data_IF_783033986692
#
_entry.id   IF_783033986692
#
_cell.length_a   1.000
_cell.length_b   1.000
_cell.length_c   1.000
_cell.angle_alpha   90.00
_cell.angle_beta   90.00
_cell.angle_gamma   90.00
#
_symmetry.space_group_name_H-M   'P 1'
#
loop_
_entity.id
_entity.type
_entity.pdbx_description
1 polymer ?
#
# COMPACT_ATOMS: atom_id res chain seq x y z
N UNK A 1 11.91 -28.15 10.70
CA UNK A 1 11.83 -27.15 9.43
C UNK A 1 10.92 -26.10 10.05
N UNK A 2 11.69 -24.64 10.63
CA UNK A 2 10.99 -23.39 10.58
C UNK A 2 10.87 -22.83 9.23
N UNK A 3 9.75 -22.76 9.17
CA UNK A 3 9.42 -21.53 7.92
C UNK A 3 10.09 -20.35 8.78
N UNK A 4 10.59 -19.60 8.23
CA UNK A 4 11.41 -18.34 7.90
C UNK A 4 9.95 -17.14 7.48
N UNK A 5 9.29 -16.84 7.87
CA UNK A 5 8.06 -15.65 7.36
C UNK A 5 9.17 -14.01 7.10
N UNK A 6 9.80 -14.34 5.66
CA UNK A 6 10.32 -13.61 5.26
C UNK A 6 9.60 -12.16 4.78
N UNK A 7 8.72 -11.43 5.34
CA UNK A 7 7.84 -10.40 4.79
C UNK A 7 8.04 -9.71 6.55
N UNK A 8 8.24 -7.94 5.82
CA UNK A 8 7.91 -7.30 4.95
C UNK A 8 9.94 -7.11 4.82
N UNK A 9 10.60 -7.29 3.83
CA UNK A 9 12.26 -7.46 4.00
C UNK A 9 12.78 -5.81 3.16
N UNK A 10 12.47 -4.96 3.61
CA UNK A 10 13.51 -4.01 3.33
C UNK A 10 15.12 -4.18 3.73
N UNK A 11 15.04 -5.19 4.60
CA UNK A 11 16.52 -5.07 5.66
C UNK A 11 17.51 -5.95 5.23
N UNK A 12 16.95 -6.79 4.16
CA UNK A 12 17.92 -7.72 3.12
C UNK A 12 17.95 -7.05 1.73
N UNK A 13 19.46 -7.08 1.85
CA UNK A 13 20.00 -6.49 0.38
C UNK A 13 20.39 -7.71 -0.28
N UNK A 14 19.49 -8.68 -1.05
CA UNK A 14 20.13 -9.57 -1.60
C UNK A 14 21.09 -9.96 -2.24
N UNK A 15 21.53 -8.87 -3.03
CA UNK A 15 23.34 -8.18 -3.64
C UNK A 15 23.95 -8.99 -2.18
N UNK A 16 24.45 -8.14 -1.26
CA UNK A 16 25.10 -7.90 -0.72
C UNK A 16 24.71 -9.30 0.66
N UNK A 17 23.71 -10.40 0.89
CA UNK A 17 23.24 -11.03 1.53
C UNK A 17 23.47 -12.77 0.89
N UNK A 18 23.04 -12.61 -0.78
CA UNK A 18 23.24 -13.99 -1.46
C UNK A 18 24.43 -14.04 -1.70
N UNK A 19 25.72 -13.25 -2.26
CA UNK A 19 26.44 -12.96 -2.98
C UNK A 19 27.65 -13.42 -2.16
N UNK A 20 27.61 -14.64 -1.27
CA UNK A 20 28.89 -14.61 -0.40
C UNK A 20 29.19 -15.97 -1.01
N UNK A 21 30.57 -15.95 -0.96
CA UNK A 21 31.50 -17.60 -1.04
C UNK A 21 30.53 -18.65 0.22
N UNK A 22 29.94 -19.59 -0.15
CA UNK A 22 29.38 -20.47 0.67
C UNK A 22 30.39 -20.50 2.11
N UNK A 23 30.72 -20.30 3.01
CA UNK A 23 31.70 -20.22 4.29
C UNK A 23 32.08 -21.24 4.78
N UNK A 24 31.60 -22.31 4.22
CA UNK A 24 32.00 -23.85 4.49
C UNK A 24 31.99 -24.83 3.10
N UNK A 25 33.33 -25.11 2.72
CA UNK A 25 33.61 -26.12 1.66
C UNK A 25 32.90 -27.29 1.51
N UNK A 26 31.99 -27.36 2.38
CA UNK A 26 31.74 -29.06 2.67
C UNK A 26 29.75 -28.75 2.08
N UNK A 27 29.32 -27.72 1.42
CA UNK A 27 28.21 -27.24 0.94
C UNK A 27 27.69 -26.74 -1.10
N UNK A 28 29.20 -27.27 -1.39
CA UNK A 28 29.05 -26.28 -2.41
C UNK A 28 28.51 -27.25 -3.82
N UNK A 29 27.61 -28.26 -3.60
CA UNK A 29 26.99 -28.97 -4.64
C UNK A 29 25.31 -28.59 -4.73
N UNK A 30 24.75 -27.87 -3.74
CA UNK A 30 23.93 -27.76 -3.81
C UNK A 30 22.82 -26.41 -3.59
N UNK A 31 24.09 -25.10 -3.58
CA UNK A 31 23.36 -23.89 -4.05
C UNK A 31 23.25 -23.41 -5.32
N UNK A 32 21.99 -22.74 -5.53
CA UNK A 32 21.93 -22.35 -6.85
C UNK A 32 22.37 -21.55 -7.48
N UNK A 33 23.02 -21.70 -8.71
CA UNK A 33 23.53 -20.18 -9.49
C UNK A 33 22.73 -19.03 -9.85
N UNK A 34 23.00 -18.09 -8.72
CA UNK A 34 22.11 -16.87 -8.98
C UNK A 34 23.16 -16.03 -10.24
N UNK A 35 24.35 -16.24 -10.90
CA UNK A 35 25.00 -15.07 -11.34
C UNK A 35 24.25 -14.74 -12.72
N UNK A 36 23.68 -15.70 -12.99
CA UNK A 36 22.58 -14.91 -14.42
C UNK A 36 21.24 -14.43 -13.77
N UNK A 37 20.67 -14.40 -12.91
CA UNK A 37 19.32 -13.75 -12.07
C UNK A 37 19.52 -12.51 -11.94
N UNK A 38 18.52 -11.31 -12.42
CA UNK A 38 18.50 -10.12 -12.24
C UNK A 38 18.21 -10.20 -10.69
N UNK A 39 17.84 -8.85 -9.43
CA UNK A 39 17.38 -8.54 -8.33
C UNK A 39 15.70 -8.94 -8.37
N UNK A 40 15.36 -8.43 -9.59
CA UNK A 40 14.03 -8.21 -9.77
C UNK A 40 13.34 -9.55 -10.20
N UNK A 41 13.84 -10.11 -10.78
CA UNK A 41 13.19 -11.98 -10.80
C UNK A 41 13.90 -12.87 -10.17
N UNK A 42 14.57 -12.46 -8.81
CA UNK A 42 15.34 -13.18 -7.97
C UNK A 42 13.74 -13.02 -7.18
N UNK A 43 13.58 -11.40 -6.52
CA UNK A 43 13.03 -11.11 -5.82
C UNK A 43 11.16 -11.50 -6.25
N UNK A 44 11.13 -11.49 -7.59
CA UNK A 44 10.05 -12.03 -7.93
C UNK A 44 9.02 -13.53 -7.45
N UNK A 45 10.50 -14.24 -7.55
CA UNK A 45 10.25 -15.57 -7.43
C UNK A 45 10.20 -15.93 -5.41
N UNK A 46 10.46 -15.02 -5.07
CA UNK A 46 10.65 -15.31 -3.58
C UNK A 46 9.37 -14.48 -3.07
N UNK A 47 8.82 -13.80 -3.67
CA UNK A 47 7.79 -13.07 -3.46
C UNK A 47 6.49 -13.89 -3.68
N UNK A 48 6.54 -14.67 -5.17
CA UNK A 48 5.48 -15.95 -5.37
C UNK A 48 5.73 -17.24 -4.41
N UNK A 49 6.67 -17.11 -4.40
CA UNK A 49 7.17 -18.23 -3.10
C UNK A 49 6.30 -18.38 -1.80
N UNK A 50 6.88 -16.84 -1.42
CA UNK A 50 6.09 -16.14 0.13
C UNK A 50 4.96 -15.63 0.13
N UNK A 51 3.77 -16.37 -0.46
CA UNK A 51 2.49 -15.27 -0.26
C UNK A 51 1.69 -15.15 0.76
N UNK A 52 1.32 -14.41 1.07
CA UNK A 52 0.35 -14.06 2.79
C UNK A 52 -0.28 -15.14 2.82
N UNK A 53 -0.45 -16.00 4.14
CA UNK A 53 -0.99 -17.25 4.89
C UNK A 53 -2.30 -17.13 4.20
N UNK A 54 -2.75 -18.72 3.85
CA UNK A 54 -4.16 -18.94 3.32
C UNK A 54 -4.97 -18.29 3.94
N UNK A 55 -5.44 -17.91 5.10
CA UNK A 55 -6.54 -17.15 5.74
C UNK A 55 -6.51 -15.67 5.69
N UNK A 56 -5.43 -15.53 5.51
CA UNK A 56 -5.15 -13.80 5.35
C UNK A 56 -5.92 -13.24 3.80
N UNK A 57 -5.75 -14.27 2.48
CA UNK A 57 -5.97 -14.53 1.05
C UNK A 57 -7.04 -14.65 0.96
N UNK A 58 -7.93 -15.88 1.94
CA UNK A 58 -9.61 -15.96 1.94
C UNK A 58 -10.10 -14.62 2.48
N UNK A 59 -9.64 -14.47 3.71
CA UNK A 59 -10.43 -13.41 4.65
C UNK A 59 -10.49 -11.95 3.17
N UNK A 60 -9.59 -11.89 2.16
CA UNK A 60 -9.25 -10.79 1.35
C UNK A 60 -10.54 -11.10 0.05
N UNK A 61 -10.47 -12.38 -0.38
CA UNK A 61 -11.03 -12.57 -1.42
C UNK A 61 -12.39 -12.68 -0.67
N UNK A 62 -13.04 -12.83 0.39
CA UNK A 62 -14.34 -13.01 0.73
C UNK A 62 -14.70 -11.36 1.04
N UNK A 63 -13.88 -10.50 1.07
CA UNK A 63 -13.89 -9.19 1.55
C UNK A 63 -14.19 -8.73 -0.02
N UNK A 64 -13.25 -9.03 -1.04
CA UNK A 64 -14.06 -8.68 -2.32
C UNK A 64 -14.72 -8.92 -3.00
N UNK A 65 -15.39 -10.27 -2.60
CA UNK A 65 -16.92 -10.39 -3.20
C UNK A 65 -17.92 -10.50 -2.41
N UNK A 66 -18.02 -10.29 -1.45
CA UNK A 66 -18.88 -9.94 -0.68
C UNK A 66 -19.42 -8.36 -0.06
N UNK A 67 -18.37 -7.26 -0.47
CA UNK A 67 -17.85 -5.80 0.67
C UNK A 67 -17.90 -5.39 -1.13
N UNK A 68 -16.94 -5.30 -1.51
CA UNK A 68 -15.93 -4.51 -2.85
C UNK A 68 -17.12 -4.90 -4.16
N UNK A 69 -17.96 -6.18 -4.87
CA UNK A 69 -18.16 -6.13 -5.73
C UNK A 69 -19.91 -6.17 -5.20
N UNK A 70 -20.41 -6.15 -4.27
CA UNK A 70 -21.80 -5.45 -3.81
C UNK A 70 -21.90 -4.09 -4.15
N UNK A 71 -20.81 -3.39 -3.87
CA UNK A 71 -20.52 -1.70 -4.36
C UNK A 71 -19.90 -1.38 -5.81
N UNK A 72 -19.75 -2.35 -6.81
CA UNK A 72 -18.87 -2.54 -7.58
C UNK A 72 -19.21 -3.44 -8.66
N UNK A 73 -19.86 -3.34 -9.61
CA UNK A 73 -20.62 -4.26 -9.63
C UNK A 73 -19.21 -5.27 -10.50
N UNK A 74 -18.49 -4.98 -11.12
CA UNK A 74 -17.61 -5.56 -11.82
C UNK A 74 -15.99 -6.01 -10.92
N UNK A 75 -16.31 -5.54 -9.90
CA UNK A 75 -15.27 -5.40 -8.59
C UNK A 75 -13.80 -4.83 -8.77
N UNK A 76 -13.66 -3.83 -9.74
CA UNK A 76 -12.95 -3.15 -10.47
C UNK A 76 -12.52 -1.60 -9.36
N UNK A 77 -11.49 -1.42 -8.74
CA UNK A 77 -11.35 -0.78 -8.02
C UNK A 77 -9.80 0.17 -8.29
N UNK A 78 -9.82 1.31 -7.44
CA UNK A 78 -8.86 2.14 -7.16
C UNK A 78 -8.55 1.78 -5.46
N UNK A 79 -7.43 0.81 -5.57
CA UNK A 79 -6.80 1.06 -3.88
C UNK A 79 -5.79 2.08 -3.93
N UNK A 80 -5.88 3.34 -2.93
CA UNK A 80 -5.01 4.12 -2.35
C UNK A 80 -4.75 4.28 -0.89
N UNK A 81 -3.25 3.99 -0.78
CA UNK A 81 -2.52 4.06 0.10
C UNK A 81 -2.20 5.52 1.02
N UNK A 82 -2.95 5.86 1.94
CA UNK A 82 -2.82 7.01 2.73
C UNK A 82 -1.61 6.93 3.79
N UNK A 83 -0.48 7.35 3.92
CA UNK A 83 0.60 7.38 5.09
C UNK A 83 1.49 8.72 6.25
N UNK A 84 0.75 9.65 4.61
CA UNK A 84 1.11 11.14 5.60
C UNK A 84 0.44 11.78 6.69
N UNK A 85 1.02 11.67 7.63
CA UNK A 85 0.22 12.06 8.85
C UNK A 85 1.15 12.71 9.47
N UNK A 86 0.97 13.73 10.86
CA UNK A 86 1.54 14.80 11.26
C UNK A 86 2.25 13.70 12.20
N UNK A 87 2.34 12.83 12.88
CA UNK A 87 3.00 11.64 13.42
C UNK A 87 4.58 11.25 12.62
N UNK A 88 4.53 9.91 12.61
CA UNK A 88 5.93 9.47 12.29
C UNK A 88 6.56 10.22 10.79
N UNK A 89 5.30 10.33 10.06
CA UNK A 89 5.87 10.51 8.66
C UNK A 89 6.64 11.81 8.50
N UNK A 90 5.57 12.95 9.23
CA UNK A 90 6.36 14.39 9.01
C UNK A 90 7.10 14.65 10.45
N UNK A 91 7.55 13.66 11.56
CA UNK A 91 8.93 13.73 12.25
C UNK A 91 9.77 13.47 11.12
N UNK A 92 9.67 12.63 10.05
CA UNK A 92 11.36 12.21 9.02
C UNK A 92 11.70 13.44 8.40
N UNK A 93 10.26 14.49 8.21
CA UNK A 93 10.52 15.78 7.41
C UNK A 93 10.95 16.83 8.25
N UNK A 94 10.76 17.56 9.41
CA UNK A 94 11.05 18.40 10.60
C UNK A 94 12.33 17.55 10.89
N UNK A 95 12.94 16.53 11.09
CA UNK A 95 14.28 16.33 11.89
C UNK A 95 15.12 17.06 10.26
N UNK A 96 15.28 16.32 8.91
CA UNK A 96 15.61 16.94 8.09
C UNK A 96 15.31 18.61 7.44
N UNK A 97 14.36 19.51 8.10
CA UNK A 97 13.81 20.61 7.21
C UNK A 97 15.75 21.82 8.65
N UNK A 98 15.99 20.93 9.54
CA UNK A 98 16.83 21.42 9.99
C UNK A 98 18.51 21.70 9.05
N UNK A 99 18.55 21.04 8.04
CA UNK A 99 19.70 21.08 7.18
C UNK A 99 19.24 21.22 5.63
N UNK A 100 18.18 20.03 4.94
CA UNK A 100 17.78 20.48 3.83
C UNK A 100 16.65 20.78 3.59
N UNK A 101 15.91 21.75 2.60
CA UNK A 101 14.45 21.54 2.30
C UNK A 101 14.07 20.68 1.59
N UNK A 102 12.78 19.80 1.75
CA UNK A 102 12.46 18.80 1.09
C UNK A 102 11.31 19.15 0.42
N UNK A 103 11.15 19.58 -1.15
CA UNK A 103 9.70 19.91 -1.83
C UNK A 103 8.23 18.47 -1.71
N UNK A 104 9.51 17.47 -1.23
CA UNK A 104 7.79 16.33 -0.85
C UNK A 104 7.54 17.14 0.24
N UNK A 105 8.18 17.32 1.67
CA UNK A 105 8.02 17.48 2.62
C UNK A 105 6.62 19.01 3.02
N UNK A 106 7.49 19.80 1.90
CA UNK A 106 6.77 21.29 1.96
C UNK A 106 5.15 20.89 1.53
N UNK A 107 5.26 20.14 0.46
CA UNK A 107 3.66 19.95 -0.02
C UNK A 107 2.93 19.28 0.95
N UNK A 108 3.49 18.23 1.19
CA UNK A 108 2.36 17.39 2.50
C UNK A 108 2.26 18.91 3.98
N UNK A 109 3.07 19.11 4.38
CA UNK A 109 2.85 20.47 4.96
C UNK A 109 1.70 21.46 4.60
N UNK A 110 1.67 21.90 4.00
CA UNK A 110 0.40 22.74 3.14
C UNK A 110 -0.37 22.23 2.04
N UNK A 111 -0.42 20.45 2.46
CA UNK A 111 -2.15 20.21 1.70
C UNK A 111 -2.47 18.80 2.43
N UNK A 112 -1.83 18.57 3.87
CA UNK A 112 -2.41 17.79 4.50
C UNK A 112 -4.26 17.94 5.24
N UNK A 113 -3.77 18.79 5.94
CA UNK A 113 -5.03 19.78 6.28
C UNK A 113 -6.25 20.09 5.29
N UNK A 114 -5.69 19.77 3.99
CA UNK A 114 -6.79 20.04 2.89
C UNK A 114 -8.09 18.84 2.19
N UNK A 115 -9.01 18.63 2.81
CA UNK A 115 -9.03 17.36 2.73
C UNK A 115 -10.28 17.45 1.34
N UNK A 116 -11.10 18.49 1.36
CA UNK A 116 -11.79 19.07 -0.02
C UNK A 116 -10.83 18.59 -1.12
N UNK A 117 -9.77 19.64 -1.14
CA UNK A 117 -8.84 19.54 -2.48
C UNK A 117 -8.12 18.17 -2.53
N UNK A 118 -7.72 17.60 -1.59
CA UNK A 118 -7.14 16.19 -2.01
C UNK A 118 -8.38 15.52 -2.33
N UNK A 119 -9.74 15.45 -1.74
CA UNK A 119 -10.72 14.64 -2.66
C UNK A 119 -11.21 14.77 -4.17
N UNK A 120 -10.93 16.39 -4.52
CA UNK A 120 -11.35 16.80 -5.96
C UNK A 120 -9.88 16.15 -6.59
N UNK A 121 -8.93 16.45 -6.18
CA UNK A 121 -7.49 15.67 -7.18
C UNK A 121 -8.14 13.83 -7.00
N UNK A 122 -8.43 13.10 -5.85
CA UNK A 122 -8.86 11.56 -6.34
C UNK A 122 -9.66 11.85 -7.09
N UNK A 123 -10.86 12.74 -7.00
CA UNK A 123 -11.82 12.25 -8.09
C UNK A 123 -11.34 12.35 -9.23
N UNK A 124 -10.73 13.65 -9.57
CA UNK A 124 -10.05 13.83 -10.95
C UNK A 124 -9.52 12.41 -11.94
N UNK A 125 -8.77 12.12 -11.06
CA UNK A 125 -7.75 10.81 -10.93
C UNK A 125 -8.55 9.41 -11.43
N UNK A 126 -9.66 9.88 -10.59
CA UNK A 126 -10.57 8.70 -10.45
C UNK A 126 -11.38 8.30 -12.02
N UNK A 127 -12.06 9.77 -12.49
CA UNK A 127 -12.76 9.42 -13.27
C UNK A 127 -12.02 9.93 -14.91
N UNK A 128 -11.03 10.07 -14.38
CA UNK A 128 -9.95 9.34 -15.44
C UNK A 128 -9.78 8.20 -16.13
N UNK A 129 -10.03 7.32 -15.31
CA UNK A 129 -10.21 5.61 -15.62
C UNK A 129 -11.75 5.12 -15.31
N UNK A 130 -12.69 5.12 -16.65
CA UNK A 130 -13.74 4.84 -16.73
C UNK A 130 -13.59 3.68 -16.39
N UNK A 131 -12.71 2.52 -16.28
CA UNK A 131 -12.80 1.04 -16.00
C UNK A 131 -13.27 1.00 -14.46
N UNK A 132 -12.68 1.93 -13.64
CA UNK A 132 -12.71 1.87 -12.33
C UNK A 132 -14.25 2.15 -11.29
N UNK A 133 -14.92 1.56 -10.73
CA UNK A 133 -16.14 1.55 -9.96
C UNK A 133 -15.89 2.42 -8.38
N UNK A 134 -15.30 2.19 -7.37
CA UNK A 134 -15.15 2.97 -6.73
C UNK A 134 -13.56 2.80 -6.29
N UNK A 135 -13.51 3.02 -4.90
CA UNK A 135 -12.03 3.25 -4.14
C UNK A 135 -12.10 2.45 -2.84
N UNK A 136 -11.09 1.98 -2.56
CA UNK A 136 -10.60 1.82 -1.35
C UNK A 136 -9.42 2.43 -0.77
N UNK A 137 -9.72 3.11 0.38
CA UNK A 137 -8.44 3.85 1.26
C UNK A 137 -8.27 3.31 2.61
N UNK A 138 -6.91 2.37 2.06
CA UNK A 138 -5.93 2.04 3.00
C UNK A 138 -5.37 3.26 3.76
N UNK A 139 -5.12 2.95 5.24
CA UNK A 139 -4.94 4.50 5.96
C UNK A 139 -4.16 3.98 7.37
N UNK A 140 -3.38 4.37 8.41
CA UNK A 140 -3.12 4.19 9.75
C UNK A 140 -4.90 4.88 10.33
N UNK A 141 -4.76 4.10 11.37
CA UNK A 141 -6.37 3.93 12.26
C UNK A 141 -6.51 5.35 12.70
N UNK A 142 -5.27 6.19 12.93
CA UNK A 142 -4.98 7.70 13.64
C UNK A 142 -4.98 8.65 12.71
N UNK A 143 -5.61 8.55 10.85
CA UNK A 143 -5.67 9.28 10.23
C UNK A 143 -7.39 9.28 9.76
N UNK A 144 -7.99 8.58 10.72
CA UNK A 144 -9.17 8.17 10.37
C UNK A 144 -10.12 9.30 10.13
N UNK A 145 -9.97 10.84 11.14
CA UNK A 145 -10.42 11.57 11.05
C UNK A 145 -10.49 12.33 9.62
N UNK A 146 -9.00 12.14 9.09
CA UNK A 146 -9.01 12.65 7.97
C UNK A 146 -9.26 12.03 6.71
N UNK A 147 -9.73 10.96 6.54
CA UNK A 147 -9.76 9.85 5.71
C UNK A 147 -11.79 10.38 5.27
N UNK A 148 -12.31 10.12 6.84
CA UNK A 148 -13.64 10.56 6.53
C UNK A 148 -13.97 12.35 6.11
N UNK A 149 -12.98 12.81 6.35
CA UNK A 149 -13.56 14.40 5.91
C UNK A 149 -12.90 14.05 4.21
N UNK A 150 -12.07 13.73 3.63
CA UNK A 150 -11.52 13.30 2.35
C UNK A 150 -12.74 12.13 1.57
N UNK A 151 -13.33 11.60 2.52
CA UNK A 151 -14.74 10.86 1.64
C UNK A 151 -15.96 11.42 1.94
N UNK A 152 -16.56 12.32 2.89
CA UNK A 152 -17.21 13.24 2.88
C UNK A 152 -17.46 14.33 2.04
N UNK A 153 -16.45 14.64 1.60
CA UNK A 153 -16.09 16.08 0.02
C UNK A 153 -16.08 15.24 -0.83
N UNK A 154 -15.81 13.63 -0.94
CA UNK A 154 -16.28 13.39 -2.25
C UNK A 154 -17.69 13.05 -2.57
N UNK A 155 -18.99 12.76 -1.44
CA UNK A 155 -20.02 12.42 -1.65
C UNK A 155 -19.73 11.02 -1.60
N UNK A 156 -21.35 10.99 -2.24
CA UNK A 156 -22.53 9.64 -2.77
C UNK A 156 -22.00 9.85 -4.24
N UNK A 157 -21.13 10.28 -5.14
CA UNK A 157 -21.05 10.02 -6.46
C UNK A 157 -19.90 8.75 -6.20
N UNK A 158 -18.99 8.78 -5.37
CA UNK A 158 -18.24 7.30 -5.86
C UNK A 158 -18.18 6.37 -4.64
N UNK A 159 -18.80 5.71 -4.69
CA UNK A 159 -18.28 3.59 -3.91
C UNK A 159 -16.87 4.36 -3.35
N UNK A 160 -16.83 4.62 -2.09
CA UNK A 160 -15.36 4.68 -1.34
C UNK A 160 -16.40 3.30 0.29
N UNK A 161 -14.88 2.63 0.02
CA UNK A 161 -14.58 1.87 1.07
C UNK A 161 -12.99 2.43 1.73
N UNK A 162 -13.26 2.01 3.33
CA UNK A 162 -11.87 2.38 3.94
C UNK A 162 -11.36 1.72 5.42
N UNK A 163 -10.90 1.15 6.00
CA UNK A 163 -10.63 0.55 7.04
C UNK A 163 -11.46 -0.25 7.70
N UNK A 164 -12.75 0.39 8.14
CA UNK A 164 -13.68 0.18 8.57
C UNK A 164 -14.46 -1.49 7.94
N UNK A 165 -14.84 -1.22 7.32
CA UNK A 165 -15.44 -2.27 6.31
C UNK A 165 -14.67 -3.34 6.00
N UNK A 166 -13.64 -3.14 5.66
CA UNK A 166 -12.75 -4.53 5.67
C UNK A 166 -12.57 -5.25 7.48
N UNK A 167 -12.20 -4.08 8.85
CA UNK A 167 -12.38 -4.05 10.28
C UNK A 167 -13.44 -4.96 10.58
N UNK A 168 -14.61 -4.57 9.75
CA UNK A 168 -16.14 -5.42 10.42
C UNK A 168 -16.46 -6.72 9.27
N UNK A 169 -15.66 -6.42 8.34
CA UNK A 169 -15.87 -8.05 7.93
C UNK A 169 -15.06 -8.80 8.30
N UNK A 170 -13.73 -8.42 8.65
CA UNK A 170 -12.69 -9.59 8.97
C UNK A 170 -13.51 -10.06 10.25
N UNK A 171 -14.01 -9.40 11.56
CA UNK A 171 -13.92 -9.71 12.76
C UNK A 171 -15.72 -10.62 12.54
N UNK A 172 -16.83 -10.46 11.42
CA UNK A 172 -17.33 -11.38 11.23
C UNK A 172 -17.31 -12.89 11.08
N UNK A 173 -16.06 -12.91 10.07
CA UNK A 173 -15.37 -14.09 9.52
C UNK A 173 -15.29 -15.11 11.16
N UNK A 174 -14.43 -14.51 11.80
CA UNK A 174 -14.03 -15.26 12.67
C UNK A 174 -14.52 -14.39 13.93
N UNK A 175 -15.38 -14.58 14.19
CA UNK A 175 -16.16 -14.26 15.94
C UNK A 175 -15.56 -15.03 17.06
N UNK A 176 -15.51 -14.51 17.77
CA UNK A 176 -14.47 -14.76 19.26
C UNK A 176 -13.32 -15.27 19.07
N UNK A 177 -12.45 -14.92 18.22
CA UNK A 177 -11.21 -15.74 17.69
C UNK A 177 -10.30 -14.13 18.55
N UNK A 178 -9.72 -15.12 20.06
CA UNK A 178 -9.03 -14.52 20.94
C UNK A 178 -7.37 -14.12 19.98
N UNK A 179 -6.84 -14.73 19.34
CA UNK A 179 -5.53 -14.69 18.52
C UNK A 179 -5.67 -13.83 17.04
N UNK A 180 -6.89 -13.81 16.76
CA UNK A 180 -6.91 -12.31 15.75
C UNK A 180 -7.52 -10.62 16.22
N UNK A 181 -7.65 -11.10 17.55
CA UNK A 181 -7.53 -9.60 18.87
C UNK A 181 -6.63 -9.05 19.05
N UNK A 182 -5.80 -10.64 19.77
CA UNK A 182 -4.33 -10.51 19.66
C UNK A 182 -3.14 -9.45 19.26
N UNK A 183 -3.40 -10.38 17.55
CA UNK A 183 -2.55 -10.06 16.33
C UNK A 183 -3.54 -8.77 15.49
N UNK A 184 -4.41 -8.17 15.88
CA UNK A 184 -5.61 -7.49 14.99
C UNK A 184 -4.63 -6.43 14.18
N UNK A 185 -3.60 -5.25 14.37
CA UNK A 185 -2.78 -4.74 13.92
C UNK A 185 -1.96 -5.34 12.76
N UNK A 186 -1.68 -6.23 13.06
CA UNK A 186 -0.59 -6.74 12.00
C UNK A 186 -1.40 -8.28 10.53
N UNK A 187 -2.51 -8.57 11.78
CA UNK A 187 -3.38 -9.34 10.60
C UNK A 187 -4.27 -7.77 9.68
N UNK A 188 -4.53 -6.86 10.14
CA UNK A 188 -5.53 -5.75 9.66
C UNK A 188 -4.85 -5.02 8.37
N UNK A 189 -3.43 -4.76 8.69
CA UNK A 189 -2.26 -4.13 7.67
C UNK A 189 -1.97 -5.29 6.88
N UNK A 190 -1.91 -6.87 7.07
CA UNK A 190 -1.14 -7.47 6.26
C UNK A 190 -2.85 -7.97 5.11
N UNK A 191 -3.96 -7.46 5.73
CA UNK A 191 -5.41 -7.75 4.95
C UNK A 191 -4.71 -6.71 4.09
N UNK A 192 -5.27 -4.96 4.14
CA UNK A 192 -5.16 -4.09 3.36
C UNK A 192 -3.99 -4.24 2.50
N UNK A 193 -2.31 -4.78 3.04
CA UNK A 193 -1.90 -4.88 1.50
C UNK A 193 -2.21 -6.10 0.73
N UNK A 194 -2.72 -7.37 1.00
CA UNK A 194 -3.27 -8.01 0.17
C UNK A 194 -4.68 -7.20 -0.92
N UNK A 195 -5.65 -6.33 0.13
CA UNK A 195 -6.60 -5.68 -0.81
C UNK A 195 -5.95 -4.70 -2.02
N UNK A 196 -4.98 -4.14 -1.67
CA UNK A 196 -4.45 -3.38 -2.31
C UNK A 196 -3.68 -3.68 -3.06
N UNK A 197 -3.00 -4.65 -3.18
CA UNK A 197 -2.11 -5.84 -4.18
C UNK A 197 -2.84 -6.40 -5.41
N UNK A 198 -4.33 -6.40 -4.78
CA UNK A 198 -5.68 -7.03 -5.94
C UNK A 198 -6.03 -6.26 -6.72
N UNK A 199 -5.67 -4.73 -6.47
CA UNK A 199 -6.73 -3.63 -7.11
C UNK A 199 -6.29 -3.66 -8.39
N UNK A 200 -7.09 -2.86 -9.14
CA UNK A 200 -7.11 -2.48 -10.62
C UNK A 200 -5.89 -1.77 -10.82
N UNK A 201 -5.40 -0.67 -10.01
CA UNK A 201 -5.03 0.61 -9.97
C UNK A 201 -4.84 0.80 -8.20
N UNK A 202 -3.32 1.12 -8.53
CA UNK A 202 -2.82 1.11 -6.87
C UNK A 202 -2.45 2.86 -7.11
N UNK A 203 -2.64 3.59 -6.10
CA UNK A 203 -2.06 5.21 -5.67
C UNK A 203 -1.31 4.48 -4.77
N UNK A 204 0.10 4.30 -4.46
CA UNK A 204 0.81 4.29 -3.63
C UNK A 204 1.61 5.33 -2.79
N UNK A 205 2.12 5.64 -1.55
CA UNK A 205 2.55 6.20 -0.99
C UNK A 205 4.44 6.36 -1.11
N UNK A 206 4.31 7.60 -1.04
CA UNK A 206 5.76 8.00 -1.88
C UNK A 206 6.49 7.68 -0.33
N UNK A 207 7.81 7.00 -0.50
CA UNK A 207 8.94 6.73 1.02
C UNK A 207 8.59 5.78 1.96
N UNK A 208 7.32 4.87 1.60
CA UNK A 208 6.70 3.76 2.37
C UNK A 208 6.95 2.53 1.94
N UNK A 209 7.95 2.14 2.91
CA UNK A 209 8.41 0.49 2.71
C UNK A 209 6.67 -0.47 2.54
N UNK A 210 5.82 -0.16 3.35
CA UNK A 210 4.56 -0.93 2.92
C UNK A 210 3.77 -0.41 1.64
N UNK A 211 3.89 0.66 1.04
CA UNK A 211 3.46 0.57 -0.30
C UNK A 211 4.46 0.02 -1.01
N UNK A 212 5.75 0.45 -1.26
CA UNK A 212 6.96 -0.44 -1.84
C UNK A 212 6.87 -2.15 -1.95
N UNK A 213 6.39 -2.62 -0.80
CA UNK A 213 6.11 -4.08 -0.81
C UNK A 213 4.64 -4.41 -1.77
N UNK A 214 3.48 -3.55 -1.67
CA UNK A 214 2.78 -3.73 -2.97
C UNK A 214 2.83 -4.01 -4.46
N UNK A 215 3.99 -2.50 -4.51
CA UNK A 215 4.37 -2.69 -5.96
C UNK A 215 5.16 -4.18 -6.19
N UNK A 216 6.26 -4.54 -5.16
CA UNK A 216 6.92 -5.62 -5.49
C UNK A 216 6.13 -6.34 -5.99
N UNK A 217 4.69 -6.67 -5.17
CA UNK A 217 3.95 -8.41 -5.35
C UNK A 217 3.18 -8.03 -6.89
N UNK A 218 2.47 -6.64 -6.74
CA UNK A 218 1.54 -6.34 -8.57
C UNK A 218 3.05 -6.84 -9.57
N UNK A 219 4.18 -6.63 -9.18
CA UNK A 219 4.86 -6.78 -10.07
C UNK A 219 5.24 -8.06 -10.77
N UNK A 220 5.74 -8.80 -9.31
CA UNK A 220 5.81 -10.33 -9.21
C UNK A 220 4.62 -11.02 -9.55
N UNK A 221 3.30 -10.28 -9.90
CA UNK A 221 1.78 -10.86 -10.34
C UNK A 221 1.89 -11.09 -11.69
N UNK A 222 2.73 -9.40 -12.59
CA UNK A 222 2.99 -9.55 -13.82
C UNK A 222 1.64 -8.09 -13.79
N UNK A 223 1.39 -7.29 -13.18
CA UNK A 223 0.66 -6.19 -13.08
C UNK A 223 1.20 -4.70 -13.73
N UNK A 224 1.16 -4.57 -14.62
CA UNK A 224 1.80 -3.53 -15.28
C UNK A 224 2.14 -2.37 -14.30
N UNK A 225 3.60 -1.56 -14.69
CA UNK A 225 3.59 -0.54 -13.43
C UNK A 225 2.60 0.55 -13.95
N UNK A 226 2.21 0.69 -14.92
CA UNK A 226 1.33 1.89 -15.26
C UNK A 226 0.33 2.14 -14.52
N UNK A 227 -0.45 0.89 -13.79
CA UNK A 227 -1.54 0.50 -12.70
C UNK A 227 -0.99 0.55 -11.42
N UNK A 228 0.50 1.16 -11.13
CA UNK A 228 0.51 1.31 -9.93
C UNK A 228 1.39 2.93 -9.43
N UNK A 229 0.84 4.24 -9.22
CA UNK A 229 1.16 5.31 -9.51
C UNK A 229 1.17 5.95 -7.83
N UNK A 230 2.22 6.92 -7.85
CA UNK A 230 2.75 7.66 -6.93
C UNK A 230 1.72 8.41 -6.41
N UNK A 231 0.49 8.73 -5.27
CA UNK A 231 -0.28 9.54 -5.11
C UNK A 231 0.27 10.95 -4.29
N UNK A 232 2.03 11.23 -4.44
CA UNK A 232 2.41 12.13 -3.73
C UNK A 232 2.09 13.34 -5.06
N UNK A 233 1.75 12.88 -6.54
CA UNK A 233 1.29 13.58 -7.75
C UNK A 233 -0.46 14.73 -7.34
N UNK A 234 -0.68 14.13 -6.59
CA UNK A 234 -2.19 14.39 -6.62
C UNK A 234 -1.74 15.79 -5.59
N UNK A 235 -0.72 15.65 -4.26
CA UNK A 235 -0.51 16.88 -3.41
C UNK A 235 0.01 17.59 -4.09
N UNK A 236 0.76 17.39 -5.10
CA UNK A 236 1.30 18.41 -5.75
C UNK A 236 0.54 19.46 -6.75
N UNK A 237 -0.83 19.10 -7.66
CA UNK A 237 -1.75 19.63 -7.98
C UNK A 237 -2.71 20.70 -6.82
N UNK A 238 -2.70 19.47 -5.65
CA UNK A 238 -3.25 20.58 -4.58
C UNK A 238 -2.79 21.76 -4.01
N UNK A 239 -1.20 21.72 -4.06
CA UNK A 239 -0.43 22.73 -3.96
C UNK A 239 -0.27 24.01 -5.07
N UNK A 240 -0.41 23.06 -6.09
CA UNK A 240 -0.25 24.19 -7.09
C UNK A 240 -1.17 25.42 -7.45
N UNK A 241 -2.64 24.32 -6.59
CA UNK A 241 -3.89 25.55 -6.71
C UNK A 241 -3.98 26.31 -5.50
N UNK A 242 -3.30 26.05 -4.27
CA UNK A 242 -2.89 26.62 -3.18
C UNK A 242 -1.73 27.98 -3.57
N UNK A 243 -1.44 28.12 -4.43
CA UNK A 243 -0.02 29.34 -4.71
C UNK A 243 -0.50 29.06 -6.44
N UNK A 244 -1.44 29.26 -7.44
CA UNK A 244 -1.67 29.86 -8.63
C UNK A 244 -0.51 31.04 -9.13
N UNK A 245 0.40 32.03 -8.39
CA UNK A 245 1.35 32.69 -8.44
C UNK A 245 2.71 32.08 -8.77
N UNK A 246 2.94 31.02 -8.00
CA UNK A 246 4.26 30.41 -7.78
C UNK A 246 4.67 29.31 -9.14
N UNK A 247 4.47 29.94 -10.46
CA UNK A 247 4.60 28.90 -11.54
C UNK A 247 5.85 28.95 -12.01
#
# INVERSE_FOLDING_TARGET
>A
KCALWVFPYHCIQFNDSLIGNATSEDQLNDSPDLSSESNADLMRRIIRATPRPKYLRNIAKSFIKNVIEQKMQNGKYLALHWRYNHGDWLFHCERKLKYKKSPVCDVVLETIDKPKMIAAEIVDFFNARPELEGIYIAAPLEERPLIDAIKSSIGETVPILIGDSLMNHMLSMYPNCQWMEDNFHDIFSSLEQEICSLSDTFLYAAGSSWSRNIMMERHARNIPDEKSLENMALLFKVRKKLHPERK
#
